data_IF_254952141660
#
_entry.id   IF_254952141660
#
_cell.length_a   1.000
_cell.length_b   1.000
_cell.length_c   1.000
_cell.angle_alpha   90.00
_cell.angle_beta   90.00
_cell.angle_gamma   90.00
#
_symmetry.space_group_name_H-M   'P 1'
#
loop_
_entity.id
_entity.type
_entity.pdbx_description
1 polymer ?
#
# COMPACT_ATOMS: atom_id res chain seq x y z
N UNK A 1 -12.06 -7.66 10.24
CA UNK A 1 -10.77 -8.19 9.88
C UNK A 1 -9.64 -8.04 9.30
N UNK A 2 -10.04 -8.43 8.02
CA UNK A 2 -9.01 -8.43 7.28
C UNK A 2 -7.90 -7.15 6.83
N UNK A 3 -8.67 -5.49 7.14
CA UNK A 3 -8.38 -4.43 7.61
C UNK A 3 -7.14 -4.19 8.46
N UNK A 4 -7.98 -4.75 9.68
CA UNK A 4 -7.23 -4.62 10.81
C UNK A 4 -5.29 -5.13 10.76
N UNK A 5 -5.97 -6.74 10.53
CA UNK A 5 -4.43 -7.25 10.52
C UNK A 5 -3.63 -6.59 9.72
N UNK A 6 -4.11 -6.21 8.01
CA UNK A 6 -3.50 -5.07 7.63
C UNK A 6 -2.79 -3.57 8.44
N UNK A 7 -3.64 -3.64 8.91
CA UNK A 7 -2.93 -1.77 9.62
C UNK A 7 -2.16 -2.29 10.28
N UNK A 8 -2.41 -3.44 10.96
CA UNK A 8 -1.24 -3.75 12.87
C UNK A 8 -0.26 -4.27 11.90
N UNK A 9 -0.43 -4.59 10.98
CA UNK A 9 0.87 -5.33 10.49
C UNK A 9 1.73 -4.25 9.31
N UNK A 10 1.33 -3.93 8.81
CA UNK A 10 1.13 -2.66 7.72
C UNK A 10 2.57 -1.31 8.53
N UNK A 11 1.82 -1.13 9.35
CA UNK A 11 2.59 0.33 10.65
C UNK A 11 3.70 -0.69 11.46
N UNK A 12 3.92 -1.71 11.17
CA UNK A 12 5.18 -2.10 11.68
C UNK A 12 6.34 -2.14 10.97
N UNK A 13 5.97 -1.83 9.75
CA UNK A 13 7.34 -1.70 9.43
C UNK A 13 7.78 0.09 9.29
N UNK A 14 9.45 -0.21 9.25
CA UNK A 14 9.44 1.43 9.63
C UNK A 14 9.65 2.32 7.98
N UNK A 15 8.94 3.28 8.14
CA UNK A 15 8.84 4.40 6.88
C UNK A 15 7.76 4.09 5.81
N UNK A 16 6.62 3.14 6.72
CA UNK A 16 5.29 2.69 6.09
C UNK A 16 4.28 3.08 7.02
N UNK A 17 3.34 3.93 6.66
CA UNK A 17 2.29 4.26 7.16
C UNK A 17 1.17 3.89 6.64
N UNK A 18 -0.30 3.50 7.73
CA UNK A 18 -1.13 3.25 6.94
C UNK A 18 -2.59 4.16 7.62
N UNK A 19 -3.39 4.44 7.40
CA UNK A 19 -4.43 5.05 7.98
C UNK A 19 -5.59 3.46 8.14
N UNK A 20 -5.96 3.25 9.35
CA UNK A 20 -7.77 2.50 9.09
C UNK A 20 -8.53 2.46 8.28
N UNK A 21 -8.43 1.56 7.15
CA UNK A 21 -9.71 2.33 6.25
C UNK A 21 -10.82 2.27 6.89
N UNK A 22 -11.92 3.24 6.51
CA UNK A 22 -13.55 3.10 7.30
C UNK A 22 -14.34 2.29 6.57
N UNK A 23 -14.07 2.07 5.41
CA UNK A 23 -14.93 1.69 4.98
C UNK A 23 -14.36 0.66 3.50
N UNK A 24 -14.93 -0.55 3.17
CA UNK A 24 -14.71 -0.69 1.91
C UNK A 24 -13.25 -2.10 1.56
N UNK A 25 -12.51 -1.95 0.62
CA UNK A 25 -11.62 -3.64 0.75
C UNK A 25 -10.35 -2.95 -0.13
N UNK A 26 -9.94 -1.35 -0.12
CA UNK A 26 -9.05 -0.53 -0.16
C UNK A 26 -8.44 0.11 0.70
N UNK A 27 -6.80 -0.52 0.56
CA UNK A 27 -6.64 0.29 1.52
C UNK A 27 -4.87 0.95 1.35
N UNK A 28 -5.02 2.56 1.29
CA UNK A 28 -3.69 3.54 1.15
C UNK A 28 -2.82 3.17 1.96
N UNK A 29 -1.64 2.99 1.30
CA UNK A 29 -0.71 2.85 2.04
C UNK A 29 0.84 3.62 2.09
N UNK A 30 1.21 4.49 2.89
CA UNK A 30 2.44 5.59 2.40
C UNK A 30 3.51 5.13 2.41
N UNK A 31 4.53 5.33 1.50
CA UNK A 31 5.65 4.48 1.24
C UNK A 31 6.65 5.63 0.85
N UNK A 32 6.20 6.64 0.88
CA UNK A 32 7.06 8.01 0.60
C UNK A 32 8.77 8.15 1.41
N UNK A 33 8.35 7.76 2.69
CA UNK A 33 9.64 7.66 3.31
C UNK A 33 10.55 6.64 3.26
N UNK A 34 10.32 5.51 2.10
CA UNK A 34 11.41 4.60 1.30
C UNK A 34 11.29 4.96 -0.05
N UNK A 35 11.01 5.75 -0.39
CA UNK A 35 10.82 6.37 -1.92
C UNK A 35 9.98 6.28 -2.94
N UNK A 36 10.22 6.29 -4.07
CA UNK A 36 9.13 6.45 -5.04
C UNK A 36 8.30 5.40 -5.58
N UNK A 37 6.96 5.43 -5.34
CA UNK A 37 6.26 4.31 -5.26
C UNK A 37 6.36 3.68 -6.64
N UNK A 38 6.32 4.35 -7.67
CA UNK A 38 6.67 3.12 -8.62
C UNK A 38 7.88 2.13 -8.94
N UNK A 39 8.80 2.52 -8.64
CA UNK A 39 10.02 1.91 -8.28
C UNK A 39 9.81 0.84 -7.45
N UNK A 40 9.19 1.02 -6.22
CA UNK A 40 8.93 0.07 -5.34
C UNK A 40 7.38 -1.01 -5.49
N UNK A 41 6.67 -0.31 -6.29
CA UNK A 41 5.72 -1.48 -6.89
C UNK A 41 6.32 -2.05 -7.87
N UNK A 42 7.19 -1.95 -8.53
CA UNK A 42 7.95 -2.67 -9.85
C UNK A 42 8.65 -3.28 -9.06
N UNK A 43 9.16 -3.25 -7.72
CA UNK A 43 10.57 -4.06 -6.92
C UNK A 43 9.25 -5.35 -6.19
N UNK A 44 8.40 -5.04 -5.78
CA UNK A 44 7.55 -5.70 -5.23
C UNK A 44 6.59 -6.98 -5.93
N UNK A 45 6.75 -6.54 -7.68
CA UNK A 45 5.95 -7.22 -8.39
C UNK A 45 7.29 -8.29 -9.03
N UNK A 46 8.52 -7.60 -9.35
CA UNK A 46 9.41 -8.40 -9.56
C UNK A 46 10.31 -9.95 -9.06
N UNK A 47 10.74 -9.16 -7.50
CA UNK A 47 11.22 -9.89 -6.33
C UNK A 47 10.33 -10.51 -5.52
N UNK A 48 9.27 -9.96 -4.80
CA UNK A 48 8.04 -10.80 -4.13
C UNK A 48 6.88 -11.03 -4.56
N UNK A 49 7.02 -10.99 -5.92
CA UNK A 49 5.83 -11.63 -6.78
C UNK A 49 4.62 -11.03 -5.90
N UNK A 50 4.52 -9.71 -5.47
CA UNK A 50 3.09 -9.36 -5.10
C UNK A 50 2.82 -8.27 -5.74
N UNK A 51 1.62 -8.54 -6.29
CA UNK A 51 1.04 -7.39 -7.22
C UNK A 51 0.40 -6.11 -6.24
N UNK A 52 1.04 -4.83 -6.32
CA UNK A 52 -0.47 -3.56 -5.82
C UNK A 52 -0.20 -3.09 -6.89
N UNK A 53 -1.24 -1.53 -6.43
CA UNK A 53 -1.51 -0.80 -7.46
C UNK A 53 -0.28 0.79 -7.22
N UNK A 54 0.39 1.50 -7.51
CA UNK A 54 0.76 2.60 -7.47
C UNK A 54 0.01 3.02 -7.67
N UNK A 55 0.14 4.24 -6.44
CA UNK A 55 -0.88 5.60 -6.05
C UNK A 55 -0.93 6.70 -7.55
N UNK A 56 0.33 6.67 -8.11
CA UNK A 56 0.08 7.60 -9.06
C UNK A 56 -1.19 8.00 -9.76
N UNK A 57 -1.34 6.58 -10.16
CA UNK A 57 -2.64 6.39 -10.91
C UNK A 57 -3.21 6.68 -10.92
N UNK A 58 -4.11 7.25 -9.77
CA UNK A 58 -5.13 7.90 -8.94
C UNK A 58 -5.34 9.22 -8.57
N UNK A 59 -3.72 9.93 -8.84
CA UNK A 59 -3.72 11.47 -9.36
C UNK A 59 -3.29 11.98 -8.33
N UNK A 60 -2.53 13.07 -8.32
CA UNK A 60 -1.66 13.82 -7.21
C UNK A 60 -1.92 13.10 -5.71
N UNK A 61 -2.80 12.93 -5.49
CA UNK A 61 -2.80 12.47 -3.66
C UNK A 61 -2.80 11.34 -3.55
N UNK A 62 -2.52 10.27 -5.03
CA UNK A 62 -1.96 9.22 -4.49
C UNK A 62 -0.41 9.16 -4.42
N UNK A 63 0.08 9.96 -4.77
CA UNK A 63 1.61 9.98 -5.50
C UNK A 63 2.41 10.03 -3.86
N UNK A 64 3.42 8.96 -4.01
CA UNK A 64 3.90 8.70 -2.71
C UNK A 64 3.51 7.19 -1.55
N UNK A 65 1.98 6.72 -2.84
CA UNK A 65 1.45 5.47 -1.79
C UNK A 65 0.91 4.62 -2.75
N UNK A 66 0.89 3.65 -2.37
CA UNK A 66 -0.09 2.19 -3.15
C UNK A 66 -0.93 1.66 -2.56
N UNK A 67 -1.72 1.29 -3.25
CA UNK A 67 -3.08 0.96 -2.79
C UNK A 67 -2.74 -0.80 -3.26
N UNK A 68 -3.79 -0.95 -2.57
CA UNK A 68 -3.55 -2.97 -2.00
C UNK A 68 -5.36 -3.28 -1.95
N UNK A 69 -5.29 -3.95 -1.95
CA UNK A 69 -7.07 -4.69 -2.49
C UNK A 69 -7.30 -5.78 -1.09
N UNK A 70 -7.41 -5.65 -0.63
CA UNK A 70 -8.03 -6.52 0.98
C UNK A 70 -9.17 -7.54 0.88
N UNK A 71 -10.05 -7.57 -0.01
CA UNK A 71 -11.35 -8.74 -0.41
C UNK A 71 -10.73 -9.23 -1.58
N UNK A 72 -9.66 -10.17 -1.04
CA UNK A 72 -9.19 -11.68 -2.00
C UNK A 72 -9.70 -12.99 -1.04
N UNK A 73 -10.08 -13.91 -2.04
CA UNK A 73 -10.23 -15.25 -1.62
C UNK A 73 -9.05 -15.83 -0.41
#
# INVERSE_FOLDING_TARGET
IRRHQAYNILNTVPGVSMELPASGFLAWVDVSALGDSSAICKRLISEAKVAVNDGINYGPGGAGHLRIVLGVY
#
